data_IF_756752777953
#
_entry.id   IF_756752777953
#
_cell.length_a   1.000
_cell.length_b   1.000
_cell.length_c   1.000
_cell.angle_alpha   90.00
_cell.angle_beta   90.00
_cell.angle_gamma   90.00
#
_symmetry.space_group_name_H-M   'P 1'
#
loop_
_entity.id
_entity.type
_entity.pdbx_description
1 polymer ?
#
# COMPACT_ATOMS: atom_id res chain seq x y z
N UNK A 1 15.33 -6.46 10.86
CA UNK A 1 14.47 -6.62 11.22
C UNK A 1 12.87 -5.88 11.25
N UNK A 2 13.21 -4.56 10.92
CA UNK A 2 11.90 -3.34 11.21
C UNK A 2 10.89 -3.25 10.03
N UNK A 3 11.42 -4.06 8.28
CA UNK A 3 10.66 -4.43 7.19
C UNK A 3 9.58 -5.41 7.47
N UNK A 4 9.80 -6.76 8.35
CA UNK A 4 9.16 -7.15 8.76
C UNK A 4 7.96 -6.96 9.69
N UNK A 5 8.18 -5.71 10.55
CA UNK A 5 7.05 -5.28 11.16
C UNK A 5 6.41 -4.31 10.75
N UNK A 6 6.64 -3.77 9.64
CA UNK A 6 6.13 -2.68 8.61
C UNK A 6 5.14 -3.11 7.33
N UNK A 7 5.41 -4.49 7.28
CA UNK A 7 5.09 -5.57 6.85
C UNK A 7 3.41 -6.39 7.64
N UNK A 8 3.18 -6.79 8.41
CA UNK A 8 2.53 -6.86 9.17
C UNK A 8 1.18 -5.45 9.72
N UNK A 9 1.93 -4.24 10.27
CA UNK A 9 1.28 -3.44 10.30
C UNK A 9 0.52 -2.77 9.07
N UNK A 10 1.33 -2.67 8.15
CA UNK A 10 0.72 -2.74 6.72
C UNK A 10 -0.43 -4.07 6.61
N UNK A 11 -0.28 -4.93 6.69
CA UNK A 11 -1.30 -5.74 6.68
C UNK A 11 -2.94 -5.97 7.87
N UNK A 12 -2.33 -5.67 9.09
CA UNK A 12 -3.42 -5.25 9.36
C UNK A 12 -3.94 -4.11 8.90
N UNK A 13 -3.77 -3.35 8.99
CA UNK A 13 -4.44 -1.97 8.32
C UNK A 13 -4.86 -2.08 6.96
N UNK A 14 -4.69 -3.22 6.40
CA UNK A 14 -5.37 -3.82 4.93
C UNK A 14 -6.56 -4.42 5.30
N UNK A 15 -6.39 -5.06 6.54
CA UNK A 15 -7.51 -6.08 6.78
C UNK A 15 -9.15 -5.42 7.22
N UNK A 16 -7.93 -4.41 8.09
CA UNK A 16 -9.16 -2.91 8.54
C UNK A 16 -10.14 -2.74 7.33
N UNK A 17 -9.46 -2.59 5.94
CA UNK A 17 -10.33 -2.34 4.98
C UNK A 17 -8.89 -0.80 4.53
N UNK A 18 -7.64 -0.26 4.94
CA UNK A 18 -7.38 0.43 4.54
C UNK A 18 -7.03 0.26 2.66
N UNK A 19 -6.48 1.17 1.97
CA UNK A 19 -5.70 1.05 0.64
C UNK A 19 -4.53 1.57 0.62
N UNK A 20 -3.87 1.27 -0.70
CA UNK A 20 -2.97 2.07 -0.93
C UNK A 20 -2.85 2.62 -2.14
N UNK A 21 -2.08 3.40 -2.04
CA UNK A 21 -2.18 4.55 -3.27
C UNK A 21 -0.51 4.78 -3.63
N UNK A 22 -0.08 4.22 -5.29
CA UNK A 22 0.81 4.81 -6.17
C UNK A 22 0.56 5.98 -7.11
N UNK A 23 1.48 6.86 -6.25
CA UNK A 23 1.53 8.01 -6.94
C UNK A 23 3.05 7.92 -8.10
N UNK A 24 2.63 8.82 -8.87
CA UNK A 24 2.96 8.43 -10.24
C UNK A 24 4.40 9.49 -10.63
N UNK A 25 4.75 10.50 -9.07
CA UNK A 25 5.51 11.21 -9.36
C UNK A 25 7.06 10.73 -9.34
N UNK A 26 8.16 11.11 -9.97
CA UNK A 26 9.64 10.61 -9.97
C UNK A 26 10.36 11.10 -9.01
N UNK A 27 10.60 10.32 -7.59
CA UNK A 27 10.69 8.59 -7.76
C UNK A 27 8.80 8.53 -7.58
N UNK A 28 8.31 7.38 -7.69
CA UNK A 28 7.57 6.56 -7.36
C UNK A 28 7.33 6.24 -6.07
N UNK A 29 6.12 6.60 -5.42
CA UNK A 29 5.89 6.18 -3.90
C UNK A 29 4.41 5.84 -3.76
N UNK A 30 4.61 5.26 -2.83
CA UNK A 30 3.61 4.58 -2.43
C UNK A 30 2.94 4.94 -1.08
N UNK A 31 1.71 4.96 -0.71
CA UNK A 31 0.92 5.58 0.57
C UNK A 31 -0.27 4.66 0.89
N UNK A 32 0.33 4.38 2.36
CA UNK A 32 -1.12 3.24 2.62
C UNK A 32 -2.51 4.69 3.55
N UNK A 33 -3.69 4.37 3.15
CA UNK A 33 -4.53 5.09 3.73
C UNK A 33 -5.51 4.58 4.50
N UNK A 34 -6.20 5.00 5.85
CA UNK A 34 -6.64 4.34 6.48
C UNK A 34 -7.80 5.41 7.42
N UNK A 35 -8.95 5.26 7.40
CA UNK A 35 -9.94 6.41 8.36
C UNK A 35 -9.05 8.23 7.87
N UNK A 36 -9.30 8.40 6.77
CA UNK A 36 -8.34 9.85 6.33
C UNK A 36 -7.28 9.85 7.00
N UNK A 37 -6.64 9.20 7.53
CA UNK A 37 -5.17 9.15 7.62
C UNK A 37 -4.02 8.61 6.39
N UNK A 38 -2.93 9.42 6.21
CA UNK A 38 -2.14 8.78 5.03
C UNK A 38 -0.55 8.71 5.31
N UNK A 39 -0.17 7.64 5.60
CA UNK A 39 1.03 7.18 5.85
C UNK A 39 2.31 7.10 4.93
N UNK A 40 3.27 7.48 4.34
CA UNK A 40 4.87 6.46 3.33
C UNK A 40 4.43 5.16 3.88
N UNK A 41 4.03 4.27 2.52
CA UNK A 41 4.68 2.93 2.42
C UNK A 41 6.07 2.80 2.09
N UNK A 42 7.00 1.93 2.33
CA UNK A 42 8.35 2.00 2.05
C UNK A 42 7.99 0.57 0.65
N UNK A 43 8.42 1.33 -0.43
CA UNK A 43 8.62 0.28 -1.27
C UNK A 43 9.00 -1.14 -0.97
N UNK A 44 9.67 -1.37 -0.25
CA UNK A 44 10.03 -2.52 -0.20
C UNK A 44 8.79 -3.86 0.57
N UNK A 45 8.22 -2.58 1.53
CA UNK A 45 7.15 -3.18 2.10
C UNK A 45 5.49 -3.85 1.09
N UNK A 46 5.46 -2.69 -0.10
CA UNK A 46 4.86 -2.86 -1.30
C UNK A 46 5.08 -4.17 -2.15
N UNK A 47 6.10 -4.13 -2.08
CA UNK A 47 6.52 -5.56 -3.00
C UNK A 47 6.41 -6.89 -2.39
N UNK A 48 6.71 -7.08 -1.21
CA UNK A 48 6.05 -7.88 -0.55
C UNK A 48 4.37 -8.51 -0.23
N UNK A 49 3.85 -7.38 -0.16
CA UNK A 49 2.28 -7.17 -0.64
C UNK A 49 1.87 -8.24 -1.68
N UNK A 50 2.82 -7.36 -2.92
CA UNK A 50 2.31 -8.21 -4.35
C UNK A 50 3.26 -8.99 -4.17
N UNK A 51 4.06 -9.72 -3.78
CA UNK A 51 4.67 -11.18 -4.12
C UNK A 51 3.62 -12.17 -3.35
N UNK A 52 3.03 -11.53 -2.45
CA UNK A 52 2.24 -12.36 -1.52
C UNK A 52 0.79 -12.71 -1.52
N UNK A 53 0.33 -11.61 -2.50
CA UNK A 53 -0.66 -11.64 -3.13
C UNK A 53 -1.77 -11.09 -2.05
N UNK A 54 -1.36 -9.91 -1.29
CA UNK A 54 -2.33 -9.45 -0.18
C UNK A 54 -2.75 -8.15 -0.90
N UNK A 55 -2.34 -7.87 -1.58
CA UNK A 55 -3.32 -6.35 -2.63
C UNK A 55 -3.22 -6.66 -4.26
N UNK A 56 -4.32 -6.44 -4.58
CA UNK A 56 -4.24 -6.34 -5.87
C UNK A 56 -4.85 -4.46 -6.66
N UNK A 57 -4.49 -4.49 -7.86
CA UNK A 57 -5.09 -3.45 -8.57
C UNK A 57 -6.48 -3.18 -7.96
N UNK A 58 -7.17 -1.87 -8.09
CA UNK A 58 -8.40 -1.51 -8.31
C UNK A 58 -8.81 -0.97 -9.61
N UNK A 59 -7.97 0.36 -9.44
CA UNK A 59 -8.30 1.26 -10.53
C UNK A 59 -6.86 2.47 -10.90
N UNK A 60 -7.32 3.32 -11.53
CA UNK A 60 -6.41 4.28 -11.80
C UNK A 60 -7.73 5.04 -12.09
N UNK A 61 -6.84 6.37 -11.08
CA UNK A 61 -7.82 7.80 -10.78
C UNK A 61 -6.55 8.96 -10.77
N UNK A 62 -6.86 9.98 -11.70
CA UNK A 62 -6.06 11.17 -12.43
C UNK A 62 -4.92 11.02 -11.88
N UNK A 63 -3.71 9.88 -12.40
CA UNK A 63 -2.74 9.49 -12.26
C UNK A 63 -1.98 8.68 -10.75
N UNK A 64 -2.62 8.25 -10.24
CA UNK A 64 -2.68 7.79 -8.77
C UNK A 64 -3.56 6.13 -9.63
N UNK A 65 -2.35 5.26 -8.91
CA UNK A 65 -3.10 3.65 -8.75
C UNK A 65 -3.51 3.16 -7.99
N UNK A 66 -4.58 2.89 -7.60
CA UNK A 66 -5.03 2.46 -6.09
C UNK A 66 -5.11 0.63 -6.04
N UNK A 67 -4.50 0.14 -5.05
CA UNK A 67 -4.39 -1.38 -4.89
C UNK A 67 -5.68 -1.54 -3.42
N UNK A 68 -5.88 -2.41 -3.27
CA UNK A 68 -7.23 -2.88 -1.93
C UNK A 68 -6.36 -4.66 -2.12
N UNK A 69 -6.82 -4.66 -0.93
CA UNK A 69 -6.96 -6.11 -0.38
C UNK A 69 -8.01 -7.04 -0.94
N UNK A 70 -7.39 -8.04 -1.09
CA UNK A 70 -7.55 -9.32 -1.50
C UNK A 70 -8.84 -10.41 -0.48
#
# INVERSE_FOLDING_TARGET
MEGHRQYLAALSLLNEGAIIEQMSGAPITYRLKHAGQSVPLPGGVFQQLIAHRRIRQSCRLSGRVVFVPV
#
